data_IF_705194801174
#
_entry.id   IF_705194801174
#
_cell.length_a   1.000
_cell.length_b   1.000
_cell.length_c   1.000
_cell.angle_alpha   90.00
_cell.angle_beta   90.00
_cell.angle_gamma   90.00
#
_symmetry.space_group_name_H-M   'P 1'
#
loop_
_entity.id
_entity.type
_entity.pdbx_description
1 polymer ?
#
# COMPACT_ATOMS: atom_id res chain seq x y z
N UNK A 1 12.68 61.91 -51.00
CA UNK A 1 11.61 61.88 -49.74
C UNK A 1 10.61 60.32 -49.86
N UNK A 2 11.14 59.96 -51.58
CA UNK A 2 10.46 58.48 -51.88
C UNK A 2 10.79 57.20 -50.85
N UNK A 3 12.08 57.38 -50.87
CA UNK A 3 12.73 55.91 -50.53
C UNK A 3 12.79 56.14 -48.90
N UNK A 4 12.15 57.26 -48.26
CA UNK A 4 12.08 57.06 -46.48
C UNK A 4 10.11 56.56 -46.42
N UNK A 5 9.49 56.66 -47.35
CA UNK A 5 8.17 56.30 -47.08
C UNK A 5 7.78 54.60 -47.08
N UNK A 6 8.77 54.09 -47.69
CA UNK A 6 8.96 52.54 -48.47
C UNK A 6 9.99 51.97 -46.85
N UNK A 7 10.71 53.00 -45.82
CA UNK A 7 11.56 51.84 -44.97
C UNK A 7 10.28 52.09 -43.67
N UNK A 8 9.06 53.09 -43.35
CA UNK A 8 8.47 52.91 -42.59
C UNK A 8 7.15 52.01 -43.06
N UNK A 9 7.31 51.99 -44.08
CA UNK A 9 5.94 50.35 -44.14
C UNK A 9 6.66 49.28 -44.10
N UNK A 10 7.96 48.76 -44.27
CA UNK A 10 8.22 47.54 -44.15
C UNK A 10 8.75 47.47 -42.42
N UNK A 11 8.64 48.54 -41.71
CA UNK A 11 8.99 47.99 -40.21
C UNK A 11 7.30 47.76 -39.53
N UNK A 12 6.49 48.32 -40.23
CA UNK A 12 5.21 48.18 -39.76
C UNK A 12 4.81 46.80 -39.90
N UNK A 13 5.12 46.23 -41.09
CA UNK A 13 4.63 44.49 -41.59
C UNK A 13 5.17 43.56 -40.53
N UNK A 14 6.49 43.96 -39.88
CA UNK A 14 7.00 43.17 -38.91
C UNK A 14 6.47 43.20 -37.65
N UNK A 15 5.82 44.34 -37.16
CA UNK A 15 4.46 44.15 -36.05
C UNK A 15 3.50 43.00 -35.93
N UNK A 16 2.92 42.59 -36.72
CA UNK A 16 2.03 42.12 -37.30
C UNK A 16 1.98 40.58 -37.15
N UNK A 17 2.69 40.02 -36.64
CA UNK A 17 3.24 38.77 -36.30
C UNK A 17 2.91 38.36 -35.06
N UNK A 18 2.23 38.73 -34.17
CA UNK A 18 1.93 38.07 -32.69
C UNK A 18 0.96 36.93 -32.92
N UNK A 19 1.10 35.95 -33.37
CA UNK A 19 0.18 35.11 -33.47
C UNK A 19 -0.08 34.98 -32.22
N UNK A 20 -1.47 34.79 -31.67
CA UNK A 20 -2.14 34.65 -30.31
C UNK A 20 -2.33 32.98 -30.22
N UNK A 21 -1.20 32.36 -29.66
CA UNK A 21 -1.13 30.93 -29.50
C UNK A 21 -2.05 30.73 -28.46
N UNK A 22 -3.51 29.91 -29.11
CA UNK A 22 -4.76 29.33 -28.92
C UNK A 22 -4.32 28.73 -27.58
N UNK A 23 -4.22 29.46 -26.43
CA UNK A 23 -4.07 28.16 -25.07
C UNK A 23 -4.56 26.91 -25.55
N UNK A 24 -3.42 26.13 -25.35
CA UNK A 24 -3.87 24.46 -25.49
C UNK A 24 -4.94 24.11 -24.82
N UNK A 25 -5.86 23.10 -25.07
CA UNK A 25 -6.90 22.73 -24.38
C UNK A 25 -6.71 22.22 -23.13
N UNK A 26 -6.89 22.68 -21.99
CA UNK A 26 -6.82 22.09 -20.67
C UNK A 26 -7.60 21.02 -20.44
N UNK A 27 -7.24 19.68 -20.26
CA UNK A 27 -8.06 18.69 -19.95
C UNK A 27 -8.44 18.86 -18.75
N UNK A 28 -9.57 18.58 -18.53
CA UNK A 28 -10.42 18.47 -17.20
C UNK A 28 -9.41 17.80 -16.11
N UNK A 29 -9.36 18.36 -15.15
CA UNK A 29 -8.41 18.04 -14.34
C UNK A 29 -9.67 16.91 -13.21
N UNK A 30 -9.40 15.85 -13.14
CA UNK A 30 -9.57 14.32 -12.78
C UNK A 30 -9.43 14.59 -11.29
N UNK A 31 -10.12 15.21 -10.43
CA UNK A 31 -10.54 15.10 -8.86
C UNK A 31 -10.91 13.90 -8.13
N UNK A 32 -9.85 12.80 -8.00
CA UNK A 32 -9.90 11.69 -7.48
C UNK A 32 -10.32 11.91 -5.81
N UNK A 33 -11.35 11.28 -5.31
CA UNK A 33 -11.23 11.15 -3.97
C UNK A 33 -10.49 10.37 -2.90
N UNK A 34 -10.66 9.06 -3.57
CA UNK A 34 -10.35 7.83 -3.33
C UNK A 34 -9.21 6.83 -3.46
N UNK A 35 -8.18 7.03 -2.81
CA UNK A 35 -6.73 5.80 -3.42
C UNK A 35 -7.79 4.26 -3.08
N UNK A 36 -6.28 3.62 -3.90
CA UNK A 36 -6.97 2.51 -3.49
C UNK A 36 -5.55 1.62 -3.31
N UNK A 37 -5.36 0.92 -1.97
CA UNK A 37 -3.97 0.55 -1.77
C UNK A 37 -4.54 -1.17 -1.61
N UNK A 38 -3.23 -1.77 -1.83
CA UNK A 38 -3.16 -2.91 -1.82
C UNK A 38 -1.82 -3.30 -0.80
N UNK A 39 -3.06 -4.28 0.00
CA UNK A 39 -2.15 -5.08 1.24
C UNK A 39 -0.71 -6.36 -0.27
N UNK A 40 0.42 -6.33 0.84
CA UNK A 40 1.08 -7.27 0.39
C UNK A 40 1.79 -7.99 1.98
N UNK A 41 0.99 -9.09 2.40
CA UNK A 41 1.89 -9.65 3.69
C UNK A 41 3.22 -10.69 3.32
N UNK A 42 4.19 -10.91 4.60
CA UNK A 42 5.64 -11.15 4.43
C UNK A 42 5.63 -11.92 5.83
N UNK A 43 5.76 -13.44 6.18
CA UNK A 43 6.12 -13.97 7.21
C UNK A 43 7.49 -14.34 7.41
N UNK A 44 8.25 -14.16 8.42
CA UNK A 44 9.80 -14.27 8.85
C UNK A 44 9.37 -15.26 10.22
N UNK A 45 10.08 -16.39 10.22
CA UNK A 45 10.78 -17.11 11.65
C UNK A 45 11.59 -16.68 11.93
N UNK A 46 11.32 -16.06 13.65
CA UNK A 46 12.49 -15.66 14.17
C UNK A 46 12.83 -16.57 15.18
N UNK A 47 12.25 -17.55 15.61
CA UNK A 47 13.08 -18.63 16.42
C UNK A 47 11.55 -20.11 16.02
N UNK A 48 12.25 -21.22 16.12
CA UNK A 48 11.32 -22.46 16.58
C UNK A 48 12.42 -23.37 17.42
N UNK A 49 11.79 -23.43 18.60
CA UNK A 49 12.35 -24.43 19.23
C UNK A 49 11.61 -25.57 19.70
N UNK A 50 11.53 -26.47 18.77
CA UNK A 50 11.21 -27.52 18.82
C UNK A 50 9.49 -27.73 18.51
N UNK A 51 8.71 -26.32 18.03
CA UNK A 51 7.36 -26.34 17.70
C UNK A 51 6.74 -26.64 16.24
N UNK A 52 7.26 -28.16 16.05
CA UNK A 52 6.63 -27.85 14.78
C UNK A 52 7.39 -27.29 13.57
N UNK A 53 6.60 -28.10 11.95
CA UNK A 53 7.29 -27.39 10.86
C UNK A 53 5.69 -27.19 9.79
N UNK A 54 4.88 -27.61 10.23
CA UNK A 54 3.29 -27.60 9.51
C UNK A 54 2.65 -26.08 10.11
N UNK A 55 2.93 -25.04 8.81
CA UNK A 55 2.72 -23.79 9.54
C UNK A 55 1.72 -23.22 8.70
N UNK A 56 0.77 -22.82 8.83
CA UNK A 56 -0.60 -21.79 8.06
C UNK A 56 -0.89 -20.81 9.14
N UNK A 57 -0.77 -19.44 7.90
CA UNK A 57 -0.96 -18.22 8.12
C UNK A 57 -2.72 -17.83 8.08
N UNK A 58 -3.06 -17.38 8.46
CA UNK A 58 -4.73 -16.60 8.22
C UNK A 58 -4.78 -15.30 9.07
N UNK A 59 -5.11 -13.88 7.81
CA UNK A 59 -5.24 -12.69 7.72
C UNK A 59 -6.75 -12.08 8.31
N UNK A 60 -6.97 -11.36 9.27
CA UNK A 60 -8.67 -11.19 9.13
C UNK A 60 -8.51 -9.32 8.81
N UNK A 61 -9.75 -8.84 8.40
CA UNK A 61 -10.29 -7.61 8.01
C UNK A 61 -11.43 -7.41 8.53
N UNK A 62 -12.00 -6.48 9.22
CA UNK A 62 -13.28 -6.39 9.50
C UNK A 62 -14.21 -7.76 10.01
N UNK A 63 -13.45 -9.00 10.56
CA UNK A 63 -14.07 -10.22 10.66
C UNK A 63 -13.74 -10.92 9.10
N UNK A 64 -13.75 -10.65 8.00
CA UNK A 64 -13.06 -11.15 6.88
C UNK A 64 -11.94 -11.63 6.88
N UNK A 65 -11.72 -13.18 6.21
CA UNK A 65 -9.84 -13.47 5.98
C UNK A 65 -9.77 -12.78 4.76
N UNK A 66 -8.57 -12.14 4.58
CA UNK A 66 -7.79 -11.94 3.45
C UNK A 66 -6.91 -12.58 3.08
N UNK A 67 -6.31 -12.17 1.64
CA UNK A 67 -4.86 -12.30 1.24
C UNK A 67 -4.50 -11.20 0.63
N UNK A 68 -3.25 -11.69 0.51
CA UNK A 68 -2.20 -10.74 0.10
C UNK A 68 -2.54 -10.57 -1.51
N UNK A 69 -2.54 -8.80 -1.84
CA UNK A 69 -3.30 -8.45 -2.56
C UNK A 69 -4.50 -7.45 -2.67
N UNK A 70 -5.15 -7.73 -1.53
CA UNK A 70 -6.04 -7.43 -0.52
C UNK A 70 -6.70 -5.92 -0.91
N UNK A 71 -7.65 -4.86 -1.06
CA UNK A 71 -7.46 -3.68 -1.78
C UNK A 71 -8.18 -3.04 -0.68
N UNK A 72 -7.92 -2.23 -0.12
CA UNK A 72 -8.47 -1.18 0.97
C UNK A 72 -8.67 -0.12 0.01
N UNK A 73 -9.90 0.69 0.05
CA UNK A 73 -10.40 2.00 -0.39
C UNK A 73 -10.75 3.10 1.00
N UNK A 74 -9.70 4.01 0.37
CA UNK A 74 -9.65 4.80 1.71
C UNK A 74 -9.83 6.43 0.74
N UNK A 75 -10.47 7.53 1.79
CA UNK A 75 -10.05 9.34 1.19
C UNK A 75 -8.84 9.09 1.23
N UNK A 76 -8.50 10.14 0.51
CA UNK A 76 -6.89 10.73 -0.02
C UNK A 76 -6.59 11.98 0.79
N UNK A 77 -7.49 12.35 1.47
CA UNK A 77 -7.58 12.83 2.99
C UNK A 77 -7.41 12.91 3.89
N UNK A 78 -7.07 11.46 4.28
CA UNK A 78 -7.61 10.53 5.86
C UNK A 78 -6.24 9.52 6.12
N UNK A 79 -5.53 10.03 6.52
CA UNK A 79 -4.61 8.89 7.28
C UNK A 79 -5.02 8.41 8.23
N UNK A 80 -5.20 7.10 7.79
CA UNK A 80 -5.41 6.15 8.92
C UNK A 80 -4.40 5.35 9.61
N UNK A 81 -4.67 4.36 10.16
CA UNK A 81 -4.17 2.74 10.46
C UNK A 81 -5.32 2.19 10.71
N UNK A 82 -4.92 1.04 9.54
CA UNK A 82 -6.34 0.04 9.98
C UNK A 82 -5.21 -1.20 10.91
N UNK A 83 -6.20 -2.14 11.49
CA UNK A 83 -6.07 -3.55 12.34
C UNK A 83 -6.30 -4.20 11.16
N UNK A 84 -5.68 -5.64 11.16
CA UNK A 84 -5.48 -6.28 10.62
C UNK A 84 -5.54 -7.53 11.68
N UNK A 85 -6.18 -8.63 12.16
CA UNK A 85 -6.19 -10.22 13.03
C UNK A 85 -5.22 -10.93 12.26
N UNK A 86 -4.60 -11.40 12.92
CA UNK A 86 -2.92 -12.36 12.22
C UNK A 86 -3.44 -13.61 13.09
N UNK A 87 -3.69 -15.00 12.83
CA UNK A 87 -3.32 -15.80 13.39
C UNK A 87 -2.64 -16.90 12.90
N UNK A 88 -1.86 -17.54 13.43
CA UNK A 88 -0.37 -18.44 13.22
C UNK A 88 -0.61 -19.67 13.53
N UNK A 89 -0.94 -21.15 12.85
CA UNK A 89 -1.35 -22.39 13.33
C UNK A 89 -0.20 -22.96 13.07
N UNK A 90 0.27 -24.22 13.74
CA UNK A 90 1.21 -25.17 13.52
C UNK A 90 0.09 -26.64 13.50
N UNK A 91 0.00 -27.13 12.22
CA UNK A 91 -1.19 -28.38 12.29
C UNK A 91 -0.79 -29.79 12.65
N UNK A 92 -0.53 -29.82 13.41
CA UNK A 92 -0.10 -31.23 14.40
C UNK A 92 -1.47 -32.32 14.90
N UNK A 93 -1.41 -32.76 15.79
CA UNK A 93 -2.59 -33.32 16.78
C UNK A 93 -3.00 -32.62 17.38
N UNK A 94 -2.27 -31.90 17.98
CA UNK A 94 -3.07 -31.08 19.13
C UNK A 94 -2.56 -29.46 18.34
N UNK A 95 -3.48 -28.63 17.59
CA UNK A 95 -2.82 -27.32 17.00
C UNK A 95 -2.30 -26.15 18.05
N UNK A 96 -1.05 -25.80 17.66
CA UNK A 96 -1.00 -24.50 18.30
C UNK A 96 -0.66 -23.19 17.72
N UNK A 97 -1.52 -22.38 18.16
CA UNK A 97 -2.06 -21.01 17.94
C UNK A 97 -1.44 -20.15 18.76
N UNK A 98 -0.70 -19.48 17.95
CA UNK A 98 -0.89 -17.53 18.16
C UNK A 98 -1.57 -16.64 17.64
N UNK A 99 -1.89 -15.60 18.27
CA UNK A 99 -3.13 -14.85 17.46
C UNK A 99 -2.12 -13.07 17.89
N UNK A 100 -2.32 -12.35 17.25
CA UNK A 100 -1.95 -11.17 16.99
C UNK A 100 -2.52 -10.31 16.07
N UNK A 101 -2.42 -8.14 16.63
CA UNK A 101 -2.67 -7.56 15.72
C UNK A 101 -1.64 -6.89 15.34
N UNK A 102 -1.85 -6.63 14.13
CA UNK A 102 -1.10 -5.91 12.56
C UNK A 102 -1.49 -4.65 12.51
N UNK A 103 -1.04 -3.46 12.86
CA UNK A 103 -1.53 -1.89 13.09
C UNK A 103 -0.90 -1.79 11.78
N UNK A 104 -1.51 -1.28 10.65
CA UNK A 104 -1.04 -1.11 9.39
C UNK A 104 -1.15 0.18 8.85
N UNK A 105 -0.30 0.97 8.29
CA UNK A 105 -0.44 2.52 8.06
C UNK A 105 -0.80 2.15 6.00
N UNK A 106 -1.99 3.18 5.96
CA UNK A 106 -3.03 3.24 4.97
C UNK A 106 -2.70 4.05 3.69
N UNK A 107 -1.18 4.16 3.16
CA UNK A 107 -0.53 5.19 2.39
C UNK A 107 -0.02 4.32 1.68
N UNK A 108 0.52 5.55 0.59
CA UNK A 108 1.91 4.60 -0.52
C UNK A 108 3.14 4.65 0.32
N UNK A 109 3.48 3.14 0.03
CA UNK A 109 4.87 3.05 1.08
C UNK A 109 4.73 2.66 2.85
N UNK A 110 3.64 2.62 3.05
CA UNK A 110 2.95 2.56 4.45
C UNK A 110 3.60 0.99 4.54
N UNK A 111 3.77 0.91 5.80
CA UNK A 111 3.51 -0.49 6.52
C UNK A 111 2.80 -0.86 7.90
N UNK A 112 2.98 -2.17 8.32
CA UNK A 112 2.88 -2.65 9.93
C UNK A 112 3.85 -3.75 10.01
N UNK A 113 4.24 -3.87 11.40
CA UNK A 113 4.87 -5.09 11.46
C UNK A 113 4.21 -5.53 12.95
N UNK A 114 4.49 -7.04 13.23
CA UNK A 114 3.86 -7.91 14.79
C UNK A 114 5.07 -8.73 14.87
N UNK A 115 5.27 -9.03 15.94
CA UNK A 115 5.41 -10.49 16.32
C UNK A 115 4.57 -11.31 16.82
N UNK A 116 4.37 -12.79 16.60
CA UNK A 116 3.76 -13.55 17.17
C UNK A 116 4.38 -14.81 17.74
N UNK A 117 3.89 -15.21 19.02
CA UNK A 117 4.75 -16.15 19.81
C UNK A 117 3.56 -17.04 19.53
N UNK A 118 3.98 -18.77 19.08
CA UNK A 118 3.17 -20.04 18.94
C UNK A 118 3.46 -20.45 20.15
N UNK A 119 2.88 -21.48 21.19
CA UNK A 119 3.47 -22.17 22.49
C UNK A 119 3.16 -23.48 22.22
N UNK A 120 4.06 -24.73 21.57
CA UNK A 120 3.36 -25.97 21.94
C UNK A 120 2.72 -26.25 22.89
N UNK A 121 1.77 -26.74 22.62
CA UNK A 121 0.77 -27.57 24.05
C UNK A 121 0.53 -29.51 23.77
N UNK A 122 1.47 -29.69 24.37
CA UNK A 122 1.32 -31.53 24.91
C UNK A 122 2.68 -31.84 24.76
N UNK A 123 2.50 -33.04 24.13
CA UNK A 123 3.73 -33.52 23.96
C UNK A 123 4.72 -33.87 25.04
N UNK A 124 6.01 -34.10 24.44
CA UNK A 124 7.07 -34.05 24.80
C UNK A 124 7.96 -32.60 24.93
N UNK A 125 7.90 -31.81 23.96
CA UNK A 125 7.94 -29.85 23.88
C UNK A 125 6.74 -29.61 24.39
N UNK A 126 5.95 -29.51 24.81
CA UNK A 126 5.11 -28.75 25.90
C UNK A 126 5.42 -27.20 26.95
N UNK A 127 4.95 -26.39 26.08
CA UNK A 127 6.04 -25.37 26.24
C UNK A 127 7.60 -24.69 26.06
N UNK A 128 7.54 -25.01 24.91
CA UNK A 128 8.34 -24.24 23.95
C UNK A 128 7.48 -23.29 23.09
N UNK A 129 8.28 -22.72 22.59
CA UNK A 129 7.99 -21.67 21.54
C UNK A 129 8.52 -21.43 20.26
N UNK A 130 8.02 -20.62 19.25
CA UNK A 130 7.99 -19.84 18.22
C UNK A 130 7.92 -19.01 18.28
N UNK A 131 8.59 -17.74 17.58
CA UNK A 131 8.24 -16.96 17.26
C UNK A 131 8.56 -16.16 15.47
N UNK A 132 7.02 -15.43 15.16
CA UNK A 132 7.23 -15.12 13.78
C UNK A 132 7.38 -13.56 13.44
N UNK A 133 7.96 -13.14 12.58
CA UNK A 133 7.32 -11.55 12.69
C UNK A 133 6.57 -11.68 11.20
N UNK A 134 5.80 -11.10 11.17
CA UNK A 134 4.71 -10.88 10.41
C UNK A 134 5.02 -9.33 10.12
N UNK A 135 5.27 -9.07 8.48
CA UNK A 135 5.06 -7.77 8.16
C UNK A 135 3.60 -7.76 6.74
N UNK A 136 3.32 -6.19 7.06
CA UNK A 136 2.38 -6.01 5.74
C UNK A 136 3.06 -4.66 5.10
N UNK A 137 3.31 -4.85 4.13
CA UNK A 137 3.56 -3.61 2.89
C UNK A 137 2.13 -3.22 2.37
N UNK A 138 2.37 -1.54 2.02
CA UNK A 138 1.04 -0.86 1.51
C UNK A 138 2.02 -0.40 0.39
N UNK A 139 0.99 -0.38 -0.98
CA UNK A 139 1.73 0.11 -1.92
C UNK A 139 -0.32 0.65 -2.71
N UNK A 140 -0.30 2.18 -3.14
CA UNK A 140 -1.24 2.53 -3.99
C UNK A 140 -0.97 2.03 -5.44
N UNK A 141 -2.32 1.51 -5.59
CA UNK A 141 -2.53 0.98 -7.15
C UNK A 141 -3.79 1.28 -7.93
N UNK A 142 -3.92 2.61 -7.67
CA UNK A 142 -5.29 3.63 -8.42
C UNK A 142 -6.11 4.79 -7.21
N UNK A 143 -6.70 5.07 -8.28
CA UNK A 143 -7.16 6.14 -7.60
C UNK A 143 -8.64 6.23 -8.24
N UNK A 144 -9.71 6.78 -7.37
CA UNK A 144 -11.27 7.62 -8.14
C UNK A 144 -11.38 8.25 -6.86
#
# INVERSE_FOLDING_TARGET
MKKLVCLIMLVALLLAGCSTQEPAPTLPEVNYTQGIYQLTFKTRKISNDCVGNDWSFTYTYNGQEIKSGFQIYQSLEIFTFQAIGVEIREDDKIDDVGTGTLRVAICDGGSGKVEITVTEKGGKYNGNTAVWEITCEVKEVGRQ
#
